data_IF_057577152937
#
_entry.id   IF_057577152937
#
_cell.length_a   1.000
_cell.length_b   1.000
_cell.length_c   1.000
_cell.angle_alpha   90.00
_cell.angle_beta   90.00
_cell.angle_gamma   90.00
#
_symmetry.space_group_name_H-M   'P 1'
#
loop_
_entity.id
_entity.type
_entity.pdbx_description
1 polymer ?
#
# COMPACT_ATOMS: atom_id res chain seq x y z
N UNK A 1 -9.93 -16.68 -10.48
CA UNK A 1 -9.60 -15.13 -10.48
C UNK A 1 -9.71 -13.81 -10.98
N UNK A 2 -9.55 -12.68 -10.32
CA UNK A 2 -10.77 -11.43 -10.67
C UNK A 2 -9.30 -10.31 -11.16
N UNK A 3 -9.84 -10.19 -12.46
CA UNK A 3 -8.31 -8.99 -12.71
C UNK A 3 -9.24 -7.96 -13.65
N UNK A 4 -8.43 -6.70 -13.54
CA UNK A 4 -8.89 -5.32 -13.90
C UNK A 4 -7.80 -4.86 -14.54
N UNK A 5 -8.61 -4.25 -15.85
CA UNK A 5 -7.65 -3.32 -16.94
C UNK A 5 -8.10 -2.47 -17.22
N UNK A 6 -7.58 -1.08 -17.51
CA UNK A 6 -7.73 0.15 -18.23
C UNK A 6 -7.96 0.53 -19.59
N UNK A 7 -9.13 1.02 -20.10
CA UNK A 7 -8.24 1.64 -21.38
C UNK A 7 -8.99 2.89 -21.29
N UNK A 8 -7.90 3.30 -22.21
CA UNK A 8 -8.34 5.04 -22.67
C UNK A 8 -8.33 4.94 -24.36
N UNK A 9 -9.42 5.62 -24.52
CA UNK A 9 -10.04 5.91 -25.86
C UNK A 9 -9.53 7.51 -26.39
N UNK A 10 -8.61 7.41 -27.00
CA UNK A 10 -7.71 8.62 -27.46
C UNK A 10 -8.12 9.33 -28.52
N UNK A 11 -9.49 9.08 -28.87
CA UNK A 11 -10.06 9.86 -29.44
C UNK A 11 -11.22 10.60 -28.96
N UNK A 12 -11.72 10.26 -28.17
CA UNK A 12 -12.81 10.99 -27.16
C UNK A 12 -12.05 11.14 -25.62
N UNK A 13 -10.71 10.69 -25.45
CA UNK A 13 -10.31 11.59 -24.21
C UNK A 13 -11.08 10.43 -23.18
N UNK A 14 -11.24 9.22 -23.38
CA UNK A 14 -12.36 8.65 -22.26
C UNK A 14 -11.76 7.33 -21.55
N UNK A 15 -11.99 7.06 -20.40
CA UNK A 15 -11.57 6.21 -19.59
C UNK A 15 -12.21 5.10 -18.87
N UNK A 16 -12.34 3.70 -19.09
CA UNK A 16 -12.48 2.84 -19.19
C UNK A 16 -12.00 1.73 -18.14
N UNK A 17 -12.79 1.00 -17.27
CA UNK A 17 -12.69 -0.23 -16.69
C UNK A 17 -13.30 -0.95 -17.05
N UNK A 18 -11.93 -2.16 -17.51
CA UNK A 18 -12.44 -3.69 -17.68
C UNK A 18 -12.60 -4.58 -16.33
N UNK A 19 -13.58 -5.27 -15.99
CA UNK A 19 -13.22 -6.64 -15.22
C UNK A 19 -13.57 -7.71 -15.63
N UNK A 20 -12.77 -8.66 -15.58
CA UNK A 20 -12.21 -10.08 -15.78
C UNK A 20 -12.66 -10.43 -14.86
N UNK A 21 -13.58 -12.04 -14.87
CA UNK A 21 -13.62 -13.03 -13.88
C UNK A 21 -13.54 -14.29 -14.48
N UNK A 22 -12.29 -15.01 -13.79
CA UNK A 22 -12.15 -16.62 -14.63
C UNK A 22 -11.99 -16.35 -15.47
N UNK A 23 -11.19 -15.40 -16.27
CA UNK A 23 -10.62 -15.31 -18.07
C UNK A 23 -11.81 -14.67 -18.60
N UNK A 24 -12.99 -14.67 -17.99
CA UNK A 24 -14.14 -13.97 -18.85
C UNK A 24 -14.55 -12.91 -18.63
N UNK A 25 -15.13 -11.89 -19.30
CA UNK A 25 -15.17 -10.95 -19.57
C UNK A 25 -16.64 -10.52 -18.46
N UNK A 26 -16.74 -9.62 -17.57
CA UNK A 26 -17.74 -9.40 -16.58
C UNK A 26 -18.45 -8.57 -16.60
N UNK A 27 -17.90 -7.07 -16.58
CA UNK A 27 -18.31 -5.76 -16.23
C UNK A 27 -17.57 -4.59 -17.08
N UNK A 28 -17.84 -3.58 -17.75
CA UNK A 28 -17.19 -2.27 -18.47
C UNK A 28 -17.81 -1.38 -17.16
N UNK A 29 -17.05 -0.25 -16.85
CA UNK A 29 -17.17 0.76 -15.99
C UNK A 29 -16.73 2.22 -16.85
N UNK A 30 -17.50 2.90 -16.90
CA UNK A 30 -16.94 4.61 -17.20
C UNK A 30 -16.19 5.02 -15.77
N UNK A 31 -14.96 5.38 -16.32
CA UNK A 31 -14.73 6.04 -15.12
C UNK A 31 -14.44 7.66 -15.14
N UNK A 32 -14.15 8.44 -16.36
CA UNK A 32 -14.09 9.68 -16.42
C UNK A 32 -14.19 10.55 -18.04
N UNK A 33 -14.64 10.94 -18.52
CA UNK A 33 -15.06 11.59 -20.16
C UNK A 33 -16.15 11.78 -20.28
N UNK A 34 -16.69 12.66 -21.78
CA UNK A 34 -17.84 12.45 -22.16
C UNK A 34 -18.31 11.02 -22.83
N UNK A 35 -19.48 10.84 -22.47
CA UNK A 35 -19.88 9.40 -22.87
C UNK A 35 -21.43 10.07 -23.86
N UNK A 36 -21.39 10.04 -24.90
CA UNK A 36 -22.08 10.50 -25.73
C UNK A 36 -23.00 9.00 -25.95
N UNK A 37 -23.75 9.02 -26.86
CA UNK A 37 -24.97 7.91 -27.03
C UNK A 37 -24.05 7.01 -28.21
N UNK A 38 -23.04 8.11 -29.37
CA UNK A 38 -22.13 7.04 -30.38
C UNK A 38 -21.50 6.39 -29.67
N UNK A 39 -20.76 7.03 -28.33
CA UNK A 39 -19.47 6.05 -27.71
C UNK A 39 -19.93 4.59 -27.18
N UNK A 40 -21.72 4.34 -26.74
CA UNK A 40 -21.70 3.66 -26.21
C UNK A 40 -21.75 2.52 -27.26
N UNK A 41 -22.19 2.92 -28.22
CA UNK A 41 -22.72 2.20 -29.56
C UNK A 41 -21.36 1.15 -29.98
N UNK A 42 -20.24 2.27 -30.28
CA UNK A 42 -19.17 1.27 -30.07
C UNK A 42 -18.05 1.24 -29.53
N UNK A 43 -18.55 1.38 -27.93
CA UNK A 43 -17.59 0.64 -27.06
C UNK A 43 -17.29 -0.73 -27.01
N UNK A 44 -17.94 -2.19 -27.38
CA UNK A 44 -17.90 -3.08 -27.64
C UNK A 44 -16.85 -3.25 -27.80
N UNK A 45 -16.29 -2.73 -29.45
CA UNK A 45 -15.53 -2.61 -30.32
C UNK A 45 -13.86 -2.68 -29.51
N UNK A 46 -13.89 -1.88 -28.67
CA UNK A 46 -12.66 -1.64 -27.61
C UNK A 46 -12.93 -3.52 -27.24
N UNK A 47 -13.56 -3.99 -26.26
CA UNK A 47 -13.56 -4.81 -25.16
C UNK A 47 -12.84 -6.38 -25.71
N UNK A 48 -12.36 -6.62 -25.38
CA UNK A 48 -12.07 -8.01 -25.96
C UNK A 48 -12.93 -9.30 -25.23
N UNK A 49 -13.32 -10.11 -25.43
CA UNK A 49 -14.45 -10.97 -25.32
C UNK A 49 -13.70 -11.87 -24.22
N UNK A 50 -12.83 -12.40 -24.43
CA UNK A 50 -11.90 -13.19 -23.35
C UNK A 50 -10.55 -12.33 -22.94
N UNK A 51 -10.36 -12.24 -21.89
CA UNK A 51 -8.54 -12.04 -21.55
C UNK A 51 -7.73 -12.57 -22.06
N UNK A 52 -7.64 -13.57 -22.80
CA UNK A 52 -6.57 -14.46 -23.32
C UNK A 52 -6.48 -13.69 -24.90
N UNK A 53 -7.46 -12.99 -25.59
CA UNK A 53 -7.67 -12.10 -26.60
C UNK A 53 -7.16 -10.83 -26.95
N UNK A 54 -6.75 -10.44 -25.20
CA UNK A 54 -6.66 -9.16 -25.46
C UNK A 54 -5.21 -8.66 -25.98
N UNK A 55 -4.18 -9.73 -25.36
CA UNK A 55 -2.86 -8.88 -27.03
C UNK A 55 -3.25 -8.86 -28.39
N UNK A 56 -4.31 -9.37 -28.57
CA UNK A 56 -4.90 -9.92 -30.45
C UNK A 56 -5.05 -8.66 -30.47
N UNK A 57 -6.13 -7.96 -29.65
CA UNK A 57 -7.01 -6.90 -29.16
C UNK A 57 -5.69 -5.54 -29.67
N UNK A 58 -5.22 -5.62 -28.47
CA UNK A 58 -4.17 -4.32 -28.31
C UNK A 58 -3.19 -4.70 -29.44
N UNK A 59 -2.94 -5.35 -30.11
CA UNK A 59 -2.03 -4.99 -31.90
C UNK A 59 -3.03 -4.44 -32.83
N UNK A 60 -4.53 -5.21 -32.81
CA UNK A 60 -5.18 -4.40 -33.72
C UNK A 60 -5.93 -2.73 -34.03
N UNK A 61 -5.92 -2.36 -32.32
CA UNK A 61 -6.73 -1.35 -32.16
C UNK A 61 -5.21 -0.47 -31.72
N UNK A 62 -3.91 -0.98 -32.11
CA UNK A 62 -3.10 0.25 -31.93
C UNK A 62 -3.14 1.57 -32.71
N UNK A 63 -2.50 2.52 -31.78
CA UNK A 63 -3.01 3.89 -32.05
C UNK A 63 -4.50 4.60 -31.78
N UNK A 64 -5.48 3.62 -31.98
CA UNK A 64 -6.77 4.33 -31.67
C UNK A 64 -7.43 3.62 -30.48
N UNK A 65 -6.50 2.79 -29.46
CA UNK A 65 -6.82 2.46 -27.94
C UNK A 65 -5.73 2.00 -26.97
N UNK A 66 -5.81 2.50 -25.41
CA UNK A 66 -4.53 2.21 -24.88
C UNK A 66 -4.84 1.04 -24.07
N UNK A 67 -4.40 -0.10 -23.90
CA UNK A 67 -4.97 -0.81 -22.84
C UNK A 67 -3.29 -1.18 -22.19
N UNK A 68 -3.81 -0.68 -20.26
CA UNK A 68 -2.86 -0.80 -19.20
C UNK A 68 -3.73 -2.04 -18.41
N UNK A 69 -2.92 -2.43 -17.93
CA UNK A 69 -2.57 -3.30 -16.58
C UNK A 69 -3.15 -2.05 -15.34
N UNK A 70 -4.05 -2.56 -14.37
CA UNK A 70 -4.35 -2.10 -13.30
C UNK A 70 -3.10 -2.49 -12.30
N UNK A 71 -2.39 -1.63 -12.04
CA UNK A 71 -1.50 -2.33 -10.98
C UNK A 71 -1.59 -1.51 -9.63
N UNK A 72 -2.23 -2.28 -8.50
CA UNK A 72 -3.07 -1.81 -7.34
C UNK A 72 -1.47 -1.73 -6.42
N UNK A 73 -1.50 -0.30 -7.00
CA UNK A 73 -0.54 0.40 -5.77
C UNK A 73 -0.83 0.31 -4.43
N UNK A 74 0.41 -0.40 -3.59
CA UNK A 74 -0.56 -0.48 -2.29
C UNK A 74 0.23 0.71 -1.64
N UNK A 75 -0.90 1.50 -1.08
CA UNK A 75 -0.52 2.83 -0.08
C UNK A 75 0.57 2.18 0.94
N UNK A 76 1.45 3.03 1.41
CA UNK A 76 2.40 3.33 2.88
C UNK A 76 1.40 2.84 3.54
N UNK A 77 0.35 3.40 3.95
CA UNK A 77 -0.06 3.15 5.15
C UNK A 77 -0.80 1.22 5.10
N UNK A 78 -0.74 1.19 3.92
CA UNK A 78 -1.32 -0.35 3.68
C UNK A 78 -0.09 -1.44 3.91
N UNK A 79 1.46 -1.11 3.95
CA UNK A 79 2.63 -1.44 3.84
C UNK A 79 2.93 -1.87 5.51
N UNK A 80 2.86 -0.20 6.13
CA UNK A 80 3.07 -0.24 7.66
C UNK A 80 1.93 -1.07 8.57
N UNK A 81 0.45 -0.90 8.12
CA UNK A 81 -0.61 -1.66 8.90
C UNK A 81 -0.41 -3.38 8.31
N UNK A 82 0.56 -3.53 7.11
CA UNK A 82 0.36 -5.34 7.02
C UNK A 82 1.92 -5.95 8.34
N UNK A 83 3.16 -4.74 7.98
CA UNK A 83 3.79 -5.04 9.29
C UNK A 83 3.59 -5.06 10.58
N UNK A 84 2.65 -3.79 11.27
CA UNK A 84 2.47 -4.43 12.30
C UNK A 84 1.52 -5.22 12.60
N UNK A 85 0.79 -5.50 11.79
CA UNK A 85 -0.68 -6.95 12.06
C UNK A 85 0.09 -8.03 12.17
N UNK A 86 1.39 -8.78 11.00
CA UNK A 86 2.38 -9.43 11.41
C UNK A 86 2.94 -9.79 12.52
N UNK A 87 3.40 -8.53 13.10
CA UNK A 87 4.15 -8.16 14.77
C UNK A 87 3.44 -8.59 15.63
N UNK A 88 1.63 -8.15 15.70
CA UNK A 88 0.99 -8.13 16.66
C UNK A 88 0.84 -9.41 16.88
N UNK A 89 0.33 -10.35 15.97
CA UNK A 89 0.24 -11.72 15.70
C UNK A 89 1.43 -12.29 16.10
N UNK A 90 2.32 -12.19 15.78
CA UNK A 90 3.82 -13.13 16.31
C UNK A 90 3.62 -12.52 18.24
N UNK A 91 3.45 -11.76 18.55
CA UNK A 91 3.60 -11.50 20.09
C UNK A 91 2.23 -11.99 20.19
N UNK A 92 1.36 -12.39 20.13
CA UNK A 92 -0.03 -12.32 20.73
C UNK A 92 -0.76 -13.67 20.44
N UNK A 93 -0.01 -14.92 20.37
CA UNK A 93 -0.33 -16.30 20.19
C UNK A 93 -1.32 -16.29 19.00
N UNK A 94 -0.66 -15.88 17.57
CA UNK A 94 -1.32 -15.66 16.54
C UNK A 94 -2.82 -15.13 16.05
N UNK A 95 -3.26 -14.56 17.52
CA UNK A 95 -4.73 -13.57 17.43
C UNK A 95 -4.57 -12.57 16.91
N UNK A 96 -5.56 -12.28 15.51
CA UNK A 96 -5.92 -10.43 14.86
C UNK A 96 -6.07 -9.63 16.14
N UNK A 97 -5.87 -8.54 15.79
CA UNK A 97 -5.89 -7.19 16.99
C UNK A 97 -7.02 -6.99 16.23
N UNK A 98 -7.89 -6.05 17.09
CA UNK A 98 -9.55 -5.41 16.89
C UNK A 98 -8.61 -3.88 16.71
N UNK A 99 -8.32 -3.75 15.58
CA UNK A 99 -8.35 -2.49 14.30
C UNK A 99 -9.26 -1.83 14.64
N UNK A 100 -9.18 -0.24 15.12
CA UNK A 100 -10.21 0.58 15.30
C UNK A 100 -9.96 1.74 14.47
N UNK A 101 -10.45 2.71 14.56
CA UNK A 101 -9.81 4.56 14.05
C UNK A 101 -9.06 5.16 14.85
N UNK A 102 -8.80 4.71 16.16
CA UNK A 102 -7.77 5.07 16.61
C UNK A 102 -6.68 4.68 17.04
N UNK A 103 -6.19 3.39 16.41
CA UNK A 103 -5.51 2.56 15.95
C UNK A 103 -4.43 3.26 14.10
N UNK A 104 -5.69 3.35 13.70
CA UNK A 104 -5.34 4.17 12.36
C UNK A 104 -4.95 5.14 12.21
N UNK A 105 -5.04 6.06 13.70
CA UNK A 105 -4.41 7.59 13.73
C UNK A 105 -3.35 7.31 14.23
N UNK A 106 -2.93 6.45 15.00
CA UNK A 106 -1.86 6.25 15.33
C UNK A 106 -0.77 5.75 14.60
N UNK A 107 -0.92 4.60 13.58
CA UNK A 107 -0.14 4.32 12.35
C UNK A 107 -0.30 5.19 11.92
N UNK A 108 -0.88 6.37 11.37
CA UNK A 108 -0.67 7.52 10.55
C UNK A 108 0.68 8.79 11.14
N UNK A 109 0.08 8.75 12.69
CA UNK A 109 1.46 9.67 13.33
C UNK A 109 2.74 9.14 12.89
N UNK A 110 2.99 7.36 13.93
CA UNK A 110 3.92 6.90 13.09
C UNK A 110 4.45 7.32 12.15
N UNK A 111 3.27 6.78 10.73
CA UNK A 111 4.07 7.03 9.65
C UNK A 111 5.23 8.52 9.26
N UNK A 112 3.69 9.40 10.08
CA UNK A 112 4.42 10.46 9.64
C UNK A 112 5.62 10.95 10.42
N UNK A 113 5.97 10.54 11.63
CA UNK A 113 7.63 10.64 12.09
C UNK A 113 8.21 10.32 11.47
N UNK A 114 8.22 8.61 11.32
CA UNK A 114 9.41 7.93 10.39
C UNK A 114 9.27 8.78 9.04
N UNK A 115 8.73 8.67 8.45
CA UNK A 115 8.95 10.01 7.20
C UNK A 115 9.40 11.23 7.25
N UNK A 116 9.20 11.91 8.27
CA UNK A 116 10.44 13.18 8.48
C UNK A 116 11.47 12.82 9.07
N UNK A 117 11.92 12.11 9.87
CA UNK A 117 13.18 11.44 10.00
C UNK A 117 13.86 10.97 9.52
N UNK A 118 13.33 10.48 8.00
CA UNK A 118 14.22 9.77 7.16
C UNK A 118 13.69 11.10 6.05
N UNK A 119 13.75 12.04 5.76
CA UNK A 119 13.76 12.92 4.96
C UNK A 119 12.61 13.08 3.74
N UNK A 120 11.39 12.33 4.09
CA UNK A 120 10.61 12.19 3.32
C UNK A 120 10.52 10.42 2.74
N UNK A 121 11.36 9.94 2.44
CA UNK A 121 11.89 8.47 1.86
C UNK A 121 11.36 7.81 2.79
N UNK A 122 9.88 7.31 1.77
CA UNK A 122 8.51 6.20 2.01
C UNK A 122 9.64 4.99 2.76
N UNK A 123 10.83 4.39 2.08
CA UNK A 123 10.85 3.20 1.55
C UNK A 123 12.06 2.81 2.75
N UNK A 124 13.18 4.02 3.38
CA UNK A 124 13.28 3.75 4.45
C UNK A 124 12.55 4.04 5.91
N UNK A 125 11.43 5.12 5.85
CA UNK A 125 10.56 4.92 6.77
C UNK A 125 9.67 3.50 7.03
N UNK A 126 9.31 3.13 5.95
CA UNK A 126 8.94 1.60 5.85
C UNK A 126 10.35 0.33 6.70
N UNK A 127 11.44 0.64 6.43
CA UNK A 127 12.27 -0.46 6.38
C UNK A 127 12.43 0.11 8.80
N UNK A 128 13.13 1.06 8.93
CA UNK A 128 12.99 1.38 10.05
C UNK A 128 11.43 0.88 10.73
N UNK A 129 10.13 1.28 10.23
CA UNK A 129 9.21 0.33 10.93
C UNK A 129 9.44 -1.38 10.92
N UNK A 130 9.77 -1.86 10.44
CA UNK A 130 10.10 -3.01 9.94
C UNK A 130 11.35 -3.68 11.10
N UNK A 131 12.39 -2.69 11.64
CA UNK A 131 13.28 -2.92 12.30
C UNK A 131 13.00 -2.44 13.76
N UNK A 132 12.31 -1.92 13.72
CA UNK A 132 11.93 -1.05 15.25
C UNK A 132 10.85 -2.59 15.68
N UNK A 133 9.99 -3.30 15.04
CA UNK A 133 9.31 -4.16 15.77
C UNK A 133 10.08 -5.28 15.22
N UNK A 134 11.09 -5.87 14.66
CA UNK A 134 11.90 -6.98 14.81
C UNK A 134 12.98 -7.13 15.94
N UNK A 135 13.19 -5.41 16.13
CA UNK A 135 13.80 -5.71 17.75
C UNK A 135 12.80 -5.71 18.81
N UNK A 136 11.85 -6.08 18.95
CA UNK A 136 10.98 -5.68 19.75
C UNK A 136 11.17 -6.24 21.75
N UNK A 137 11.72 -7.94 20.92
CA UNK A 137 12.02 -8.80 22.17
C UNK A 137 13.20 -8.19 22.90
N UNK A 138 13.92 -7.10 22.53
CA UNK A 138 15.04 -6.53 22.94
C UNK A 138 14.74 -5.53 24.04
N UNK A 139 13.63 -4.62 23.65
CA UNK A 139 12.72 -4.31 24.63
C UNK A 139 13.16 -4.48 25.94
N UNK A 140 12.60 -3.52 27.52
CA UNK A 140 12.02 -4.45 28.31
C UNK A 140 10.85 -4.87 28.58
N UNK A 141 10.88 -5.83 29.50
CA UNK A 141 9.13 -6.38 29.21
C UNK A 141 8.31 -5.86 29.66
N UNK A 142 8.15 -4.52 30.43
CA UNK A 142 7.20 -3.74 30.47
C UNK A 142 6.82 -3.27 28.97
N UNK A 143 7.73 -2.61 27.93
CA UNK A 143 7.12 -2.58 26.88
C UNK A 143 7.07 -3.62 25.74
N UNK A 144 7.93 -4.87 25.88
CA UNK A 144 7.38 -5.58 25.14
C UNK A 144 5.73 -6.34 25.48
N UNK A 145 5.12 -6.25 26.59
CA UNK A 145 3.98 -6.64 26.83
C UNK A 145 2.74 -5.80 26.01
N UNK A 146 3.19 -4.48 25.40
CA UNK A 146 2.66 -3.15 25.04
C UNK A 146 2.00 -3.09 23.62
N UNK A 147 1.95 -3.98 22.95
CA UNK A 147 2.05 -4.40 20.94
C UNK A 147 0.78 -3.24 20.59
N UNK A 148 0.21 -2.49 21.14
CA UNK A 148 -1.26 -1.74 20.51
C UNK A 148 -0.18 -0.44 20.23
N UNK A 149 -0.68 -0.31 19.15
CA UNK A 149 -0.05 1.03 17.98
C UNK A 149 -0.33 2.14 19.09
N UNK A 150 -1.86 2.53 19.96
CA UNK A 150 -1.59 3.97 20.34
C UNK A 150 -0.48 3.97 21.79
N UNK A 151 0.11 2.87 22.20
CA UNK A 151 1.30 3.10 22.69
C UNK A 151 2.49 2.71 22.13
N UNK A 152 3.05 2.21 21.63
CA UNK A 152 3.95 2.28 20.04
C UNK A 152 4.17 3.72 20.05
N UNK A 153 2.75 4.65 19.51
CA UNK A 153 2.91 6.05 19.27
C UNK A 153 3.32 6.94 20.28
N UNK A 154 2.61 6.34 21.58
CA UNK A 154 2.82 7.45 22.59
C UNK A 154 4.14 7.16 23.06
N UNK A 155 4.83 6.19 22.77
CA UNK A 155 6.39 6.28 23.72
C UNK A 155 7.39 5.69 22.35
N UNK A 156 7.14 6.13 21.00
CA UNK A 156 8.15 5.88 19.38
C UNK A 156 9.43 6.20 20.14
N UNK A 157 9.34 7.65 20.74
CA UNK A 157 10.98 7.88 21.03
C UNK A 157 11.79 7.12 22.58
N UNK A 158 11.27 6.80 22.89
CA UNK A 158 11.73 5.90 24.21
C UNK A 158 11.90 5.02 23.69
N UNK A 159 11.41 3.77 22.83
CA UNK A 159 11.23 2.85 22.16
C UNK A 159 12.58 3.07 21.03
N UNK A 160 12.51 3.32 20.39
CA UNK A 160 13.71 4.21 19.55
C UNK A 160 15.19 4.18 20.35
N UNK A 161 15.10 4.95 21.11
CA UNK A 161 16.39 4.77 21.99
C UNK A 161 16.78 3.96 22.63
N UNK A 162 16.03 3.19 23.45
CA UNK A 162 16.33 1.84 23.90
C UNK A 162 16.23 1.13 23.26
N UNK A 163 15.92 0.72 22.03
CA UNK A 163 16.96 -0.28 20.40
C UNK A 163 17.78 0.08 20.46
N UNK A 164 18.11 1.03 20.12
CA UNK A 164 19.38 1.68 19.90
C UNK A 164 20.66 1.67 20.92
N UNK A 165 20.21 1.38 22.16
CA UNK A 165 21.33 1.30 23.33
C UNK A 165 21.51 0.04 23.31
N UNK A 166 20.38 -1.05 23.27
CA UNK A 166 20.77 -2.43 23.50
C UNK A 166 20.98 -2.85 22.18
N UNK A 167 21.69 -2.38 20.97
CA UNK A 167 22.24 -2.65 20.05
C UNK A 167 23.68 -1.84 19.94
N UNK A 168 23.65 -1.31 20.89
CA UNK A 168 25.37 -1.05 20.91
C UNK A 168 25.79 0.39 19.84
N UNK A 169 24.51 1.14 19.96
CA UNK A 169 24.82 2.15 18.91
C UNK A 169 24.67 3.46 20.10
N UNK A 170 25.92 4.35 20.02
CA UNK A 170 25.80 5.57 20.76
C UNK A 170 25.01 6.96 20.54
N UNK A 171 23.77 7.05 21.20
CA UNK A 171 22.88 8.39 20.61
C UNK A 171 23.84 9.81 20.83
N UNK A 172 25.15 10.01 20.46
CA UNK A 172 25.44 11.35 20.65
C UNK A 172 25.59 11.38 19.59
N UNK A 173 24.47 12.27 18.44
CA UNK A 173 24.44 12.97 17.22
C UNK A 173 23.88 14.14 17.35
N UNK A 174 24.26 15.31 17.66
CA UNK A 174 23.23 16.57 16.74
C UNK A 174 23.10 16.63 15.51
N UNK A 175 21.79 16.96 14.97
CA UNK A 175 21.30 17.14 13.55
C UNK A 175 21.45 16.09 12.29
N UNK A 176 20.66 15.54 12.21
CA UNK A 176 20.54 14.66 11.20
C UNK A 176 20.92 13.23 10.99
N UNK A 177 19.76 12.39 10.43
CA UNK A 177 19.81 10.94 9.96
C UNK A 177 20.02 9.87 11.55
N UNK A 178 19.14 10.02 12.29
CA UNK A 178 19.33 8.79 12.91
C UNK A 178 19.22 7.45 11.85
N UNK A 179 19.93 6.92 11.46
CA UNK A 179 19.76 5.27 10.70
C UNK A 179 19.27 4.34 11.96
N UNK A 180 18.24 4.02 11.93
CA UNK A 180 17.62 3.20 13.41
C UNK A 180 18.93 1.46 12.71
#
# INVERSE_FOLDING_TARGET
MTTHHNIHLVKTKTDLKLTYRDGKFKKIEHLRGAVDASILKHIGIVIPPKESDLNAFMKAMEGRALYTSEQKIVSLFSKFNTVWFAFFRKENNNIDPKFTGADGKALNQIITYLKNINTGDEAAALANWQLLLDNWSSLSEFHQKQTDLKYINSKLNVIIREIIHNNGGNTSGTNGSVSI
#
